data_IF_547775973264
#
_entry.id   IF_547775973264
#
_cell.length_a   1.000
_cell.length_b   1.000
_cell.length_c   1.000
_cell.angle_alpha   90.00
_cell.angle_beta   90.00
_cell.angle_gamma   90.00
#
_symmetry.space_group_name_H-M   'P 1'
#
loop_
_entity.id
_entity.type
_entity.pdbx_description
1 polymer ?
#
# COMPACT_ATOMS: atom_id res chain seq x y z
N UNK A 1 16.37 -4.02 4.62
CA UNK A 1 15.68 -4.86 3.12
C UNK A 1 16.92 -6.25 3.50
N UNK A 2 17.90 -6.25 2.63
CA UNK A 2 18.58 -7.27 3.34
C UNK A 2 19.57 -7.46 4.35
N UNK A 3 19.16 -8.93 5.15
CA UNK A 3 20.41 -8.96 5.95
C UNK A 3 21.69 -9.09 5.27
N UNK A 4 22.45 -8.32 6.14
CA UNK A 4 24.07 -8.13 5.74
C UNK A 4 24.61 -9.00 6.49
N UNK A 5 25.37 -10.19 5.06
CA UNK A 5 26.39 -11.29 6.08
C UNK A 5 27.85 -10.76 5.65
N UNK A 6 28.99 -10.66 6.71
CA UNK A 6 29.88 -10.11 6.46
C UNK A 6 30.84 -11.75 6.18
N UNK A 7 31.24 -12.41 5.38
CA UNK A 7 32.18 -13.48 4.62
C UNK A 7 33.29 -12.80 4.28
N UNK A 8 34.52 -12.79 5.52
CA UNK A 8 35.89 -12.83 5.57
C UNK A 8 36.17 -14.41 5.26
N UNK A 9 37.09 -14.15 4.34
CA UNK A 9 38.01 -14.85 3.74
C UNK A 9 39.71 -15.50 4.38
N UNK A 10 39.50 -14.97 5.83
CA UNK A 10 40.59 -15.55 6.86
C UNK A 10 40.43 -16.66 7.55
N UNK A 11 41.21 -17.36 7.56
CA UNK A 11 40.86 -18.68 9.00
C UNK A 11 40.68 -18.05 10.19
N UNK A 12 39.71 -18.35 10.95
CA UNK A 12 39.57 -18.10 12.49
C UNK A 12 38.78 -16.60 12.52
N UNK A 13 38.18 -15.75 11.69
CA UNK A 13 37.89 -14.69 11.38
C UNK A 13 36.11 -14.71 12.06
N UNK A 14 35.77 -13.96 13.29
CA UNK A 14 34.37 -14.36 13.74
C UNK A 14 33.35 -13.93 12.21
N UNK A 15 31.97 -14.51 12.30
CA UNK A 15 31.26 -14.21 11.19
C UNK A 15 29.95 -13.24 11.99
N UNK A 16 29.62 -11.75 11.52
CA UNK A 16 29.00 -10.77 11.88
C UNK A 16 27.25 -11.31 10.70
N UNK A 17 26.33 -10.98 11.11
CA UNK A 17 25.28 -11.34 10.40
C UNK A 17 24.50 -10.58 10.99
N UNK A 18 23.34 -9.47 10.33
CA UNK A 18 22.32 -8.78 10.84
C UNK A 18 21.10 -9.45 9.54
N UNK A 19 19.59 -9.91 10.64
CA UNK A 19 18.91 -10.40 10.01
C UNK A 19 18.15 -9.47 9.11
N UNK A 20 17.79 -9.35 8.09
CA UNK A 20 17.05 -9.02 7.13
C UNK A 20 15.94 -8.60 7.38
N UNK A 21 15.09 -7.23 7.39
CA UNK A 21 13.31 -7.52 7.52
C UNK A 21 12.37 -7.72 7.07
N UNK A 22 12.61 -8.52 5.79
CA UNK A 22 12.13 -8.59 4.09
C UNK A 22 11.67 -7.21 3.76
N UNK A 23 10.80 -7.61 2.37
CA UNK A 23 10.23 -6.28 1.89
C UNK A 23 8.98 -6.26 2.35
N UNK A 24 8.23 -6.92 2.47
CA UNK A 24 6.65 -7.17 3.15
C UNK A 24 6.84 -5.56 4.12
N UNK A 25 7.70 -5.90 5.10
CA UNK A 25 7.91 -4.53 6.28
C UNK A 25 8.66 -3.47 5.96
N UNK A 26 9.53 -3.33 4.67
CA UNK A 26 9.90 -2.19 4.46
C UNK A 26 9.02 -1.10 3.37
N UNK A 27 8.40 -1.99 2.92
CA UNK A 27 6.80 -1.98 2.21
C UNK A 27 6.11 -1.06 2.83
N UNK A 28 6.08 -1.36 4.00
CA UNK A 28 4.97 -1.14 5.06
C UNK A 28 5.23 0.61 5.90
N UNK A 29 6.46 0.24 6.13
CA UNK A 29 7.29 1.66 6.49
C UNK A 29 7.37 2.59 5.73
N UNK A 30 7.99 2.00 4.49
CA UNK A 30 7.98 2.99 3.39
C UNK A 30 7.02 3.92 2.72
N UNK A 31 5.80 3.29 3.24
CA UNK A 31 4.32 3.68 2.51
C UNK A 31 3.81 4.03 4.02
N UNK A 32 3.78 4.45 4.94
CA UNK A 32 3.28 5.09 6.19
C UNK A 32 4.35 6.18 6.06
N UNK A 33 5.69 6.09 5.90
CA UNK A 33 6.10 7.52 5.68
C UNK A 33 6.19 8.47 4.35
N UNK A 34 5.69 8.01 3.23
CA UNK A 34 5.66 8.74 2.72
C UNK A 34 3.60 9.15 2.52
N UNK A 35 2.78 8.39 3.11
CA UNK A 35 1.46 8.71 3.98
C UNK A 35 1.31 9.68 4.22
N UNK A 36 2.43 9.86 5.09
CA UNK A 36 2.41 10.95 6.21
C UNK A 36 3.05 12.51 5.34
N UNK A 37 4.07 11.68 4.92
CA UNK A 37 4.64 13.14 3.55
C UNK A 37 3.89 13.86 2.54
N UNK A 38 2.68 12.96 2.37
CA UNK A 38 1.83 13.49 1.37
C UNK A 38 0.76 14.63 2.15
N UNK A 39 0.75 13.63 3.41
CA UNK A 39 -0.14 14.52 4.03
C UNK A 39 0.07 16.26 4.72
N UNK A 40 1.70 16.32 4.91
CA UNK A 40 1.94 17.30 4.99
C UNK A 40 2.03 17.96 3.97
N UNK A 41 2.01 17.99 2.46
CA UNK A 41 2.24 18.59 1.70
C UNK A 41 0.62 18.79 1.15
N UNK A 42 -0.13 18.02 1.24
CA UNK A 42 -1.59 18.75 1.21
C UNK A 42 -1.94 19.33 2.08
N UNK A 43 -2.24 19.14 3.64
CA UNK A 43 -2.39 19.90 4.20
C UNK A 43 -1.41 21.31 4.53
N UNK A 44 -0.51 21.29 4.14
CA UNK A 44 0.57 23.07 3.93
C UNK A 44 1.61 22.97 4.91
N UNK A 45 1.46 22.18 5.87
CA UNK A 45 2.60 21.71 6.69
C UNK A 45 3.85 21.82 5.89
N UNK A 46 3.86 21.07 5.16
CA UNK A 46 5.07 20.94 4.22
C UNK A 46 5.09 21.77 3.33
N UNK A 47 6.00 22.71 2.62
CA UNK A 47 6.16 24.15 1.20
C UNK A 47 6.10 22.42 0.03
N UNK A 48 5.36 22.63 -0.94
CA UNK A 48 6.11 21.01 -2.13
C UNK A 48 7.16 22.57 -3.09
N UNK A 49 8.34 21.73 -2.75
CA UNK A 49 9.55 22.05 -3.05
C UNK A 49 10.00 21.04 -3.68
N UNK A 50 10.48 21.31 -4.61
CA UNK A 50 11.94 19.71 -5.48
C UNK A 50 11.49 18.78 -4.78
N UNK A 51 12.45 19.31 -3.55
CA UNK A 51 13.19 18.13 -2.78
C UNK A 51 12.79 17.60 -1.92
N UNK A 52 11.06 18.29 -1.52
CA UNK A 52 9.86 17.48 -0.62
C UNK A 52 9.11 16.74 -1.37
N UNK A 53 8.96 17.11 -2.77
CA UNK A 53 7.86 16.33 -3.74
C UNK A 53 8.85 14.51 -3.72
N UNK A 54 10.31 15.25 -4.49
CA UNK A 54 11.08 13.82 -4.62
C UNK A 54 10.94 12.76 -3.66
N UNK A 55 10.88 13.19 -2.41
CA UNK A 55 10.70 11.97 -1.17
C UNK A 55 9.44 11.53 -1.75
N UNK A 56 8.35 12.08 -1.55
CA UNK A 56 7.20 11.42 -2.43
C UNK A 56 6.76 10.45 -3.56
N UNK A 57 7.96 11.13 -4.74
CA UNK A 57 7.83 10.78 -5.68
C UNK A 57 9.00 8.78 -5.76
N UNK A 58 8.39 8.62 -7.00
CA UNK A 58 9.10 7.13 -7.34
C UNK A 58 9.74 6.77 -8.54
N UNK A 59 10.57 6.16 -8.87
CA UNK A 59 11.07 5.67 -10.63
C UNK A 59 9.71 5.48 -11.22
N UNK A 60 9.65 6.20 -12.43
CA UNK A 60 8.20 6.33 -13.08
C UNK A 60 7.14 6.93 -12.45
N UNK A 61 7.15 7.60 -11.36
CA UNK A 61 5.91 8.34 -11.01
C UNK A 61 6.33 9.31 -9.85
N UNK A 62 5.99 10.69 -10.87
CA UNK A 62 6.63 11.73 -10.12
C UNK A 62 5.02 12.39 -9.94
N UNK A 63 5.42 12.99 -8.44
CA UNK A 63 4.37 14.04 -7.43
C UNK A 63 5.05 15.22 -8.17
N UNK A 64 3.99 15.69 -8.48
CA UNK A 64 4.31 16.94 -9.17
C UNK A 64 3.38 18.30 -7.89
N UNK A 65 3.62 19.11 -7.78
CA UNK A 65 2.92 20.56 -7.37
C UNK A 65 1.81 20.02 -7.60
N UNK A 66 1.48 20.21 -9.21
CA UNK A 66 0.18 20.28 -9.56
C UNK A 66 -0.93 19.03 -9.39
N UNK A 67 -0.62 17.92 -8.55
CA UNK A 67 -0.81 16.28 -8.32
C UNK A 67 -1.31 17.13 -7.07
N UNK A 68 -0.38 17.74 -5.87
CA UNK A 68 -0.20 17.87 -4.40
C UNK A 68 -1.98 18.91 -4.87
N UNK A 69 -1.87 20.12 -5.09
CA UNK A 69 -3.01 20.91 -5.58
C UNK A 69 -4.25 20.40 -6.08
N UNK A 70 -4.24 19.56 -6.76
CA UNK A 70 -5.22 18.76 -7.20
C UNK A 70 -6.33 18.22 -6.09
N UNK A 71 -5.30 17.14 -5.53
CA UNK A 71 -5.60 16.46 -4.10
C UNK A 71 -5.91 17.82 -2.92
N UNK A 72 -5.61 19.11 -2.89
CA UNK A 72 -6.06 19.75 -2.31
C UNK A 72 -7.61 20.19 -2.59
N UNK A 73 -8.01 20.57 -3.38
CA UNK A 73 -9.31 21.02 -4.67
C UNK A 73 -10.13 20.02 -3.85
N UNK A 74 -10.16 18.66 -3.28
CA UNK A 74 -10.91 17.66 -3.30
C UNK A 74 -11.68 17.96 -2.30
N UNK A 75 -12.74 16.79 -1.74
CA UNK A 75 -13.53 16.64 -0.27
C UNK A 75 -12.57 16.14 0.54
N UNK A 76 -12.37 16.04 1.69
CA UNK A 76 -11.40 16.15 2.61
C UNK A 76 -11.45 13.92 2.82
N UNK A 77 -12.95 13.52 2.28
CA UNK A 77 -12.77 12.02 2.50
C UNK A 77 -12.00 11.63 1.32
N UNK A 78 -12.11 12.54 0.45
CA UNK A 78 -11.51 11.74 -1.05
C UNK A 78 -9.95 12.14 -1.07
N UNK A 79 -9.08 12.90 -0.53
CA UNK A 79 -8.22 13.51 -0.16
C UNK A 79 -7.65 12.13 0.35
N UNK A 80 -7.95 11.46 2.02
CA UNK A 80 -7.25 10.62 2.11
C UNK A 80 -7.27 9.32 1.39
N UNK A 81 -8.31 9.38 0.54
CA UNK A 81 -8.21 8.47 -0.05
C UNK A 81 -7.13 7.87 -1.38
N UNK A 82 -7.02 9.04 -1.63
CA UNK A 82 -5.81 9.37 -2.79
C UNK A 82 -4.82 9.17 -2.31
N UNK A 83 -4.26 10.03 -1.14
CA UNK A 83 -3.42 9.82 -0.82
C UNK A 83 -2.91 8.37 0.04
N UNK A 84 -3.93 8.00 0.76
CA UNK A 84 -3.07 6.40 0.85
C UNK A 84 -3.12 5.30 -0.53
N UNK A 85 -3.83 5.65 -1.81
CA UNK A 85 -3.89 5.01 -2.76
C UNK A 85 -2.45 5.16 -3.35
N UNK A 86 -2.04 6.67 -3.45
CA UNK A 86 -0.87 6.80 -4.00
C UNK A 86 0.58 6.43 -3.40
N UNK A 87 0.37 6.71 -1.85
CA UNK A 87 1.08 6.41 -1.05
C UNK A 87 1.74 4.61 -1.07
N UNK A 88 0.44 3.86 -1.46
CA UNK A 88 0.54 2.73 -1.74
C UNK A 88 1.06 2.28 -3.09
N UNK A 89 1.26 2.46 -3.99
CA UNK A 89 1.87 2.88 -5.28
C UNK A 89 3.13 3.17 -5.48
N UNK A 90 3.20 4.41 -5.33
CA UNK A 90 4.49 4.78 -5.15
C UNK A 90 6.11 4.19 -3.82
N UNK A 91 5.40 3.89 -2.86
CA UNK A 91 6.41 2.81 -2.27
C UNK A 91 6.34 1.34 -2.55
N UNK A 92 5.60 1.28 -3.04
CA UNK A 92 5.61 -0.48 -4.02
C UNK A 92 6.79 -0.02 -5.04
N UNK A 93 6.83 0.93 -5.66
CA UNK A 93 8.09 1.33 -6.69
C UNK A 93 9.02 1.75 -6.20
N UNK A 94 9.27 2.63 -5.29
CA UNK A 94 10.51 2.57 -4.64
C UNK A 94 10.77 1.52 -4.03
N UNK A 95 10.25 0.50 -3.37
CA UNK A 95 10.81 -0.53 -2.53
C UNK A 95 11.23 -1.69 -4.22
N UNK A 96 10.76 -1.78 -4.86
CA UNK A 96 10.99 -2.75 -6.01
C UNK A 96 12.43 -2.68 -6.69
N UNK A 97 12.55 -1.06 -7.29
CA UNK A 97 13.41 -0.40 -7.59
C UNK A 97 14.35 -0.71 -6.43
N UNK A 98 14.70 -0.65 -5.49
CA UNK A 98 15.66 -0.54 -4.39
C UNK A 98 16.59 -2.09 -4.31
N UNK A 99 15.17 -3.28 -4.40
CA UNK A 99 15.01 -4.45 -4.65
C UNK A 99 15.93 -4.91 -5.97
N UNK A 100 15.45 -4.22 -7.28
CA UNK A 100 16.11 -5.11 -8.11
C UNK A 100 17.60 -4.23 -8.60
N UNK A 101 17.65 -2.86 -7.98
CA UNK A 101 18.68 -2.55 -8.05
C UNK A 101 20.21 -3.64 -6.86
N UNK A 102 19.52 -3.99 -5.81
CA UNK A 102 20.65 -4.84 -4.98
C UNK A 102 20.54 -5.89 -5.78
N UNK A 103 19.99 -6.65 -6.28
CA UNK A 103 19.52 -7.81 -6.75
C UNK A 103 21.65 -7.95 -8.47
N UNK A 104 20.87 -6.44 -8.91
CA UNK A 104 22.04 -6.43 -10.45
C UNK A 104 23.19 -6.23 -8.91
N UNK A 105 23.25 -5.57 -8.27
CA UNK A 105 24.63 -5.64 -7.92
C UNK A 105 24.98 -6.54 -7.37
N UNK A 106 24.35 -7.67 -6.48
CA UNK A 106 24.82 -9.13 -6.38
C UNK A 106 25.13 -10.10 -7.53
N UNK A 107 24.06 -9.71 -8.74
CA UNK A 107 24.72 -10.63 -9.95
C UNK A 107 26.08 -10.25 -10.47
N UNK A 108 26.00 -8.65 -10.59
CA UNK A 108 27.90 -7.99 -10.33
C UNK A 108 28.98 -8.74 -9.81
N UNK A 109 28.67 -8.52 -8.45
CA UNK A 109 29.42 -8.92 -7.65
C UNK A 109 29.99 -10.27 -7.53
N UNK A 110 28.83 -11.32 -8.01
CA UNK A 110 29.30 -12.95 -8.26
C UNK A 110 30.35 -13.24 -9.71
N UNK A 111 29.97 -11.78 -10.32
CA UNK A 111 31.27 -12.37 -11.54
C UNK A 111 32.12 -11.55 -11.74
N UNK A 112 32.50 -11.04 -10.30
CA UNK A 112 34.21 -10.28 -10.08
C UNK A 112 35.05 -11.39 -10.00
N UNK A 113 36.17 -11.47 -10.43
CA UNK A 113 37.10 -12.23 -10.26
C UNK A 113 37.19 -13.00 -8.87
N UNK A 114 37.54 -11.98 -7.61
CA UNK A 114 37.99 -12.30 -6.89
C UNK A 114 36.88 -13.26 -6.17
N UNK A 115 36.05 -12.78 -6.04
CA UNK A 115 34.82 -13.83 -5.96
C UNK A 115 34.67 -14.90 -6.63
N UNK A 116 34.74 -15.05 -8.27
CA UNK A 116 34.46 -16.30 -8.97
C UNK A 116 35.30 -16.99 -8.96
N UNK A 117 36.55 -16.65 -8.22
CA UNK A 117 37.84 -17.76 -8.08
C UNK A 117 38.05 -17.75 -6.95
N UNK A 118 37.02 -17.51 -6.37
CA UNK A 118 37.35 -17.28 -4.27
C UNK A 118 37.04 -18.06 -4.15
N UNK A 119 36.50 -18.51 -2.64
CA UNK A 119 35.87 -19.10 -2.00
C UNK A 119 34.56 -19.52 -2.20
N UNK A 120 34.40 -20.79 -2.36
CA UNK A 120 32.71 -21.49 -2.91
C UNK A 120 31.49 -21.07 -1.66
N UNK A 121 32.16 -20.60 -0.41
CA UNK A 121 30.91 -20.12 0.33
C UNK A 121 30.40 -18.46 0.00
N UNK A 122 31.60 -17.95 -0.70
CA UNK A 122 31.03 -16.60 -1.12
C UNK A 122 29.82 -16.43 -2.45
N UNK A 123 30.19 -17.55 -3.45
CA UNK A 123 29.38 -17.52 -4.44
C UNK A 123 28.07 -18.29 -3.95
N UNK A 124 27.94 -18.81 -2.75
CA UNK A 124 26.90 -19.67 -1.89
C UNK A 124 26.19 -18.38 -1.34
N UNK A 125 26.52 -17.61 -0.86
CA UNK A 125 25.94 -17.10 0.12
C UNK A 125 25.19 -15.71 -1.20
N UNK A 126 25.99 -15.72 -1.92
CA UNK A 126 25.33 -14.57 -3.13
C UNK A 126 23.95 -15.21 -3.73
N UNK A 127 23.99 -16.35 -4.10
CA UNK A 127 23.18 -17.36 -4.67
C UNK A 127 22.24 -17.79 -3.59
N UNK A 128 22.51 -17.52 -2.74
CA UNK A 128 20.73 -17.83 -1.46
C UNK A 128 20.66 -16.15 -1.43
N UNK A 129 21.19 -15.06 -1.12
CA UNK A 129 20.90 -13.62 -0.84
C UNK A 129 19.58 -13.59 -2.08
N UNK A 130 20.36 -13.82 -3.62
CA UNK A 130 19.48 -13.84 -4.65
C UNK A 130 18.61 -14.62 -4.76
N UNK A 131 18.37 -15.65 -4.35
CA UNK A 131 17.03 -16.70 -4.21
C UNK A 131 16.07 -15.87 -2.93
N UNK A 132 16.60 -15.50 -2.12
CA UNK A 132 15.82 -14.80 -0.92
C UNK A 132 15.38 -13.41 -1.69
N UNK A 133 15.81 -12.69 -2.10
CA UNK A 133 15.31 -11.44 -3.12
C UNK A 133 14.24 -11.81 -4.26
N UNK A 134 14.60 -12.43 -5.28
CA UNK A 134 13.56 -13.45 -5.63
C UNK A 134 12.25 -13.46 -5.44
N UNK A 135 12.64 -14.57 -3.91
CA UNK A 135 10.99 -14.92 -3.83
C UNK A 135 10.18 -13.67 -2.85
N UNK A 136 11.17 -13.10 -2.34
CA UNK A 136 10.76 -11.59 -1.70
C UNK A 136 9.60 -10.72 -2.87
N UNK A 137 10.17 -10.39 -3.71
CA UNK A 137 9.74 -9.68 -4.87
C UNK A 137 8.48 -10.57 -5.09
N UNK A 138 8.30 -11.67 -5.74
CA UNK A 138 7.05 -12.52 -5.78
C UNK A 138 6.06 -12.58 -4.81
N UNK A 139 6.58 -12.56 -3.40
CA UNK A 139 5.26 -12.55 -2.22
C UNK A 139 4.98 -11.21 -2.56
N UNK A 140 5.71 -10.11 -2.42
CA UNK A 140 5.27 -8.70 -2.38
C UNK A 140 4.47 -8.17 -3.30
N UNK A 141 4.55 -8.75 -4.78
CA UNK A 141 3.55 -8.84 -5.97
C UNK A 141 2.42 -8.95 -5.66
N UNK A 142 2.48 -10.56 -5.62
CA UNK A 142 1.33 -11.51 -4.74
C UNK A 142 0.19 -10.82 -3.54
N UNK A 143 0.99 -10.94 -2.52
CA UNK A 143 0.38 -9.78 -1.64
C UNK A 143 -0.73 -8.15 -2.04
N UNK A 144 0.55 -7.26 -2.95
CA UNK A 144 -0.50 -6.67 -2.94
C UNK A 144 -1.49 -6.65 -4.37
N UNK A 145 -1.35 -7.77 -5.33
CA UNK A 145 -2.42 -8.26 -6.16
C UNK A 145 -3.40 -9.07 -5.09
N UNK A 146 -3.51 -9.42 -4.55
CA UNK A 146 -4.46 -10.31 -3.14
C UNK A 146 -5.43 -9.00 -2.50
N UNK A 147 -4.50 -7.95 -2.06
CA UNK A 147 -4.99 -6.99 -1.12
C UNK A 147 -5.76 -6.24 -2.04
N UNK A 148 -5.65 -6.05 -3.72
CA UNK A 148 -6.33 -5.05 -4.66
C UNK A 148 -7.64 -5.93 -4.96
N UNK A 149 -7.51 -7.39 -4.73
CA UNK A 149 -8.40 -8.46 -5.53
C UNK A 149 -9.39 -7.96 -4.36
N UNK A 150 -9.26 -8.55 -2.79
CA UNK A 150 -10.15 -8.73 -1.84
C UNK A 150 -10.93 -7.41 -1.37
N UNK A 151 -10.13 -6.59 -1.04
CA UNK A 151 -10.76 -4.93 -1.19
C UNK A 151 -11.88 -4.94 -2.22
N UNK A 152 -11.29 -4.76 -3.29
CA UNK A 152 -12.50 -4.69 -4.05
C UNK A 152 -14.03 -5.94 -4.09
N UNK A 153 -13.92 -6.71 -3.81
CA UNK A 153 -14.91 -7.34 -4.09
C UNK A 153 -15.54 -6.89 -2.89
N UNK A 154 -14.93 -6.75 -1.21
CA UNK A 154 -15.46 -6.13 -0.10
C UNK A 154 -16.24 -5.08 -0.34
N UNK A 155 -15.64 -4.29 -1.14
CA UNK A 155 -16.27 -2.74 -1.10
C UNK A 155 -17.65 -2.96 -2.47
N UNK A 156 -17.20 -3.94 -3.42
CA UNK A 156 -18.66 -3.99 -3.93
C UNK A 156 -19.95 -4.90 -3.55
N UNK A 157 -19.68 -5.34 -2.35
CA UNK A 157 -20.66 -6.21 -1.78
C UNK A 157 -21.08 -5.33 -1.10
N UNK A 158 -20.37 -4.23 -0.32
CA UNK A 158 -21.43 -3.33 0.98
C UNK A 158 -21.89 -2.53 0.15
N UNK A 159 -21.05 -1.85 -1.68
CA UNK A 159 -22.50 -1.21 -2.22
C UNK A 159 -23.29 -1.93 -2.95
N UNK A 160 -23.59 -3.35 -3.23
CA UNK A 160 -24.56 -3.92 -3.47
C UNK A 160 -25.47 -3.92 -2.29
N UNK A 161 -24.91 -4.04 -1.04
CA UNK A 161 -25.76 -4.11 -0.19
C UNK A 161 -27.11 -2.89 0.51
N UNK A 162 -26.13 -2.02 0.16
CA UNK A 162 -26.57 -0.22 0.54
C UNK A 162 -27.78 -0.21 -0.53
N UNK A 163 -27.46 -0.52 -2.11
CA UNK A 163 -28.14 -0.29 -2.76
C UNK A 163 -29.73 -1.46 -2.56
N UNK A 164 -29.44 -1.68 -2.48
CA UNK A 164 -30.48 -3.29 -2.23
C UNK A 164 -31.09 -2.67 -1.05
N UNK A 165 -30.85 -2.32 0.37
CA UNK A 165 -31.61 -1.68 1.54
C UNK A 165 -32.01 -0.27 0.51
N UNK A 166 -31.99 0.67 0.20
CA UNK A 166 -32.31 1.59 -0.84
C UNK A 166 -33.90 1.44 -1.31
N UNK A 167 -33.27 0.57 -2.50
CA UNK A 167 -35.01 0.05 -3.01
C UNK A 167 -35.74 -0.73 -1.93
N UNK A 168 -35.49 -0.83 -1.11
CA UNK A 168 -36.30 -1.72 -0.27
C UNK A 168 -37.23 -0.59 0.61
N UNK A 169 -36.23 0.35 1.11
CA UNK A 169 -36.96 1.71 1.85
C UNK A 169 -37.86 2.28 0.98
N UNK A 170 -37.55 2.64 -0.26
CA UNK A 170 -38.63 2.91 -1.40
C UNK A 170 -39.69 2.69 -1.61
N UNK A 171 -40.06 0.91 -1.47
CA UNK A 171 -41.37 0.46 -0.80
C UNK A 171 -42.00 0.61 -0.10
N UNK A 172 -41.95 1.29 1.16
CA UNK A 172 -42.66 0.92 2.60
C UNK A 172 -43.31 2.62 2.82
N UNK A 173 -43.46 3.64 1.95
CA UNK A 173 -44.12 4.79 2.28
C UNK A 173 -45.11 4.63 1.36
N UNK A 174 -46.39 3.87 1.56
CA UNK A 174 -47.62 4.20 1.11
C UNK A 174 -48.43 3.04 1.94
N UNK A 175 -48.71 3.31 3.30
CA UNK A 175 -50.35 3.20 3.81
C UNK A 175 -49.98 3.39 4.94
N UNK A 176 -50.48 5.03 5.26
CA UNK A 176 -50.94 5.29 6.85
C UNK A 176 -52.60 5.77 6.56
N UNK A 177 -53.02 4.53 7.14
CA UNK A 177 -54.15 4.28 7.03
C UNK A 177 -54.94 4.75 8.27
N UNK A 178 -55.19 5.82 8.40
CA UNK A 178 -56.42 6.47 9.31
C UNK A 178 -57.33 5.49 9.58
N UNK A 179 -57.02 5.07 10.97
CA UNK A 179 -58.51 4.16 11.91
C UNK A 179 -59.60 5.25 11.50
N UNK A 180 -61.00 5.38 11.28
CA UNK A 180 -62.43 5.65 11.35
C UNK A 180 -62.94 5.41 12.77
N UNK A 181 -63.44 6.47 13.46
CA UNK A 181 -63.93 6.44 14.95
C UNK A 181 -65.00 6.02 14.64
N UNK A 182 -65.96 5.26 14.54
CA UNK A 182 -66.83 4.55 14.92
C UNK A 182 -67.82 5.33 16.13
N UNK A 183 -68.40 6.49 15.66
CA UNK A 183 -69.33 6.81 16.88
C UNK A 183 -70.60 6.16 17.10
N UNK A 184 -70.94 4.96 17.85
CA UNK A 184 -72.23 4.55 17.99
C UNK A 184 -73.52 5.53 18.55
N UNK A 185 -74.44 6.14 18.62
CA UNK A 185 -75.45 5.92 19.31
C UNK A 185 -75.85 7.85 19.65
N UNK A 186 -77.03 7.67 19.02
CA UNK A 186 -77.91 9.12 19.27
C UNK A 186 -79.18 8.98 18.11
N UNK A 187 -80.31 8.67 18.91
CA UNK A 187 -81.56 8.84 17.96
C UNK A 187 -82.07 10.00 18.78
N UNK A 188 -82.79 11.07 18.46
CA UNK A 188 -84.43 11.20 18.83
C UNK A 188 -85.62 10.84 18.35
N UNK A 189 -86.45 10.86 18.72
CA UNK A 189 -88.15 10.52 18.57
C UNK A 189 -88.57 11.86 19.24
N UNK A 190 -90.09 12.19 18.70
CA UNK A 190 -90.57 12.36 17.82
C UNK A 190 -90.31 13.56 17.18
#
# INVERSE_FOLDING_TARGET
MTGDKIVRTCEGCAREATPGVGLAPEHHITRTAITTDLQNLVSGATPPTLSNLDQVSGPGVAITRQVIDSIRKLPAAEQRLIIERLAGDVALVQVMEKTLYARRLLTTGRREPNIAAGPEDAQREINQSLAILDTEIDSLLFETRVRKEVIGKTVLALLKRESARRAASGTTKNTRTTPAIMLEGGAPAP
#
